data_IF_334601651107
#
_entry.id   IF_334601651107
#
_cell.length_a   1.000
_cell.length_b   1.000
_cell.length_c   1.000
_cell.angle_alpha   90.00
_cell.angle_beta   90.00
_cell.angle_gamma   90.00
#
_symmetry.space_group_name_H-M   'P 1'
#
loop_
_entity.id
_entity.type
_entity.pdbx_description
1 polymer ?
#
# COMPACT_ATOMS: atom_id res chain seq x y z
N UNK A 1 6.21 37.76 31.48
CA UNK A 1 5.02 36.62 30.76
C UNK A 1 6.14 36.45 30.49
N UNK A 2 5.82 34.75 30.55
CA UNK A 2 6.69 33.43 29.54
C UNK A 2 6.01 33.60 27.90
N UNK A 3 7.06 34.16 27.26
CA UNK A 3 7.00 33.54 25.89
C UNK A 3 7.19 31.67 25.74
N UNK A 4 6.34 31.20 25.49
CA UNK A 4 6.15 30.17 25.14
C UNK A 4 7.08 29.92 23.77
N UNK A 5 8.03 29.48 23.77
CA UNK A 5 9.18 29.03 23.29
C UNK A 5 8.66 28.26 21.73
N UNK A 6 8.86 28.55 20.30
CA UNK A 6 8.18 28.23 19.36
C UNK A 6 9.01 26.82 18.81
N UNK A 7 10.17 26.58 19.30
CA UNK A 7 10.63 25.65 18.52
C UNK A 7 9.99 24.36 18.82
N UNK A 8 9.27 24.18 19.99
CA UNK A 8 8.62 22.94 20.27
C UNK A 8 7.51 21.97 19.52
N UNK A 9 7.02 23.40 18.93
CA UNK A 9 5.90 23.00 18.22
C UNK A 9 6.56 22.49 16.69
N UNK A 10 7.73 22.89 15.75
CA UNK A 10 8.23 22.61 14.76
C UNK A 10 8.84 21.28 15.14
N UNK A 11 9.34 20.93 15.80
CA UNK A 11 9.62 19.51 16.51
C UNK A 11 8.44 18.37 16.61
N UNK A 12 8.06 18.91 17.12
CA UNK A 12 6.64 17.67 16.82
C UNK A 12 6.12 17.73 16.03
N UNK A 13 5.63 18.59 14.36
CA UNK A 13 5.71 18.81 13.39
C UNK A 13 7.50 17.96 12.31
N UNK A 14 8.11 18.04 12.90
CA UNK A 14 8.96 16.96 12.32
C UNK A 14 9.47 15.57 12.53
N UNK A 15 8.49 15.28 13.73
CA UNK A 15 8.44 14.17 13.60
C UNK A 15 7.44 13.21 13.15
N UNK A 16 8.08 11.99 12.59
CA UNK A 16 7.78 11.43 11.55
C UNK A 16 6.17 10.63 12.20
N UNK A 17 5.01 10.29 11.66
CA UNK A 17 3.76 10.05 12.05
C UNK A 17 4.45 8.59 12.90
N UNK A 18 4.28 8.66 14.58
CA UNK A 18 4.63 7.13 15.03
C UNK A 18 3.74 6.23 14.37
N UNK A 19 4.67 5.06 14.15
CA UNK A 19 4.21 4.07 13.85
C UNK A 19 2.49 3.33 15.15
N UNK A 20 1.75 3.62 15.05
CA UNK A 20 0.58 3.20 15.65
C UNK A 20 0.83 1.53 15.42
N UNK A 21 0.85 1.36 16.59
CA UNK A 21 1.24 -0.10 16.64
C UNK A 21 -0.04 -0.87 17.43
N UNK A 22 -1.40 -0.77 16.49
CA UNK A 22 -2.23 -1.59 16.46
C UNK A 22 -2.48 -3.21 16.04
N UNK A 23 -1.65 -4.26 16.08
CA UNK A 23 -1.25 -5.33 15.85
C UNK A 23 -2.52 -6.08 15.40
N UNK A 24 -2.99 -6.07 14.39
CA UNK A 24 -4.80 -6.56 14.00
C UNK A 24 -4.30 -7.90 13.16
N UNK A 25 -4.30 -8.70 14.37
CA UNK A 25 -4.20 -10.71 13.39
C UNK A 25 -5.01 -10.07 11.90
N UNK A 26 -3.87 -10.70 10.82
CA UNK A 26 -3.68 -10.86 9.60
C UNK A 26 -5.21 -11.71 9.26
N UNK A 27 -5.79 -12.40 10.13
CA UNK A 27 -6.85 -13.43 9.32
C UNK A 27 -8.27 -12.50 9.76
N UNK A 28 -8.67 -11.69 10.37
CA UNK A 28 -9.15 -10.49 10.24
C UNK A 28 -10.00 -9.77 8.99
N UNK A 29 -8.51 -9.08 8.31
CA UNK A 29 -8.07 -8.39 7.54
C UNK A 29 -8.57 -9.34 6.14
N UNK A 30 -8.18 -11.25 6.29
CA UNK A 30 -8.45 -12.01 5.09
C UNK A 30 -10.04 -12.40 5.21
N UNK A 31 -10.73 -11.93 6.33
CA UNK A 31 -12.10 -12.75 6.05
C UNK A 31 -12.78 -11.30 5.50
N UNK A 32 -12.29 -9.94 6.01
CA UNK A 32 -12.76 -8.77 5.46
C UNK A 32 -13.44 -8.79 4.13
N UNK A 33 -11.63 -9.27 4.04
CA UNK A 33 -11.20 -9.15 2.27
C UNK A 33 -12.22 -10.34 1.76
N UNK A 34 -12.52 -11.35 2.03
CA UNK A 34 -13.27 -12.51 1.71
C UNK A 34 -14.80 -12.12 1.27
N UNK A 35 -15.37 -11.03 2.13
CA UNK A 35 -16.35 -10.91 2.22
C UNK A 35 -16.54 -9.57 0.88
N UNK A 36 -15.50 -9.11 1.47
CA UNK A 36 -15.86 -7.63 0.15
C UNK A 36 -15.38 -8.60 -1.35
N UNK A 37 -14.60 -9.70 -1.63
CA UNK A 37 -15.06 -9.88 -2.84
C UNK A 37 -16.14 -10.95 -3.10
N UNK A 38 -17.07 -10.88 -2.33
CA UNK A 38 -18.31 -11.25 -2.35
C UNK A 38 -19.47 -10.71 -2.59
N UNK A 39 -19.34 -9.71 -1.65
CA UNK A 39 -19.97 -8.44 -2.08
C UNK A 39 -19.65 -7.62 -3.57
N UNK A 40 -18.75 -7.54 -4.27
CA UNK A 40 -18.09 -7.30 -5.50
C UNK A 40 -19.11 -8.08 -6.28
N UNK A 41 -18.84 -9.64 -6.54
CA UNK A 41 -19.46 -10.27 -7.37
C UNK A 41 -21.00 -10.06 -6.98
N UNK A 42 -21.83 -9.67 -6.29
CA UNK A 42 -23.14 -9.65 -5.53
C UNK A 42 -23.95 -9.12 -7.05
N UNK A 43 -24.97 -9.19 -7.74
CA UNK A 43 -25.67 -8.48 -8.82
C UNK A 43 -24.74 -8.23 -9.72
N UNK A 44 -23.63 -9.11 -9.92
CA UNK A 44 -22.95 -8.92 -11.29
C UNK A 44 -22.71 -10.08 -12.38
N UNK A 45 -23.01 -9.94 -13.92
CA UNK A 45 -23.08 -10.71 -14.83
C UNK A 45 -21.41 -10.93 -15.20
N UNK A 46 -20.51 -10.25 -15.26
CA UNK A 46 -18.75 -11.01 -15.38
C UNK A 46 -17.91 -10.64 -14.28
N UNK A 47 -17.06 -11.05 -14.58
CA UNK A 47 -16.08 -11.39 -13.81
C UNK A 47 -15.13 -9.98 -13.89
N UNK A 48 -15.48 -9.17 -15.37
CA UNK A 48 -14.56 -8.34 -15.72
C UNK A 48 -14.84 -7.06 -14.71
N UNK A 49 -16.05 -7.08 -14.61
CA UNK A 49 -16.82 -5.47 -13.77
C UNK A 49 -16.83 -6.12 -12.49
N UNK A 50 -16.20 -7.22 -11.34
CA UNK A 50 -16.13 -7.58 -10.19
C UNK A 50 -14.55 -7.38 -10.08
N UNK A 51 -13.81 -7.68 -11.00
CA UNK A 51 -12.43 -6.87 -11.02
C UNK A 51 -12.11 -5.40 -10.71
N UNK A 52 -12.95 -5.00 -11.67
CA UNK A 52 -13.23 -3.37 -12.07
C UNK A 52 -13.67 -2.83 -10.19
N UNK A 53 -14.60 -3.35 -10.04
CA UNK A 53 -14.70 -3.17 -8.46
C UNK A 53 -13.82 -3.09 -7.19
N UNK A 54 -13.37 -4.12 -7.77
CA UNK A 54 -12.14 -4.50 -6.78
C UNK A 54 -10.92 -3.56 -6.70
N UNK A 55 -11.11 -3.05 -7.77
CA UNK A 55 -10.03 -2.38 -8.11
C UNK A 55 -9.84 -0.59 -7.91
N UNK A 56 -11.44 -0.74 -8.18
CA UNK A 56 -11.75 0.52 -7.45
C UNK A 56 -11.46 1.00 -5.82
N UNK A 57 -12.24 -0.03 -5.05
CA UNK A 57 -12.12 -0.29 -3.30
C UNK A 57 -9.85 0.22 -3.07
N UNK A 58 -9.49 -0.71 -3.86
CA UNK A 58 -8.36 -0.56 -3.99
C UNK A 58 -7.59 0.38 -4.36
N UNK A 59 -7.76 1.15 -4.96
CA UNK A 59 -7.38 2.67 -5.61
C UNK A 59 -7.99 3.62 -4.54
N UNK A 60 -8.97 3.80 -4.15
CA UNK A 60 -9.51 4.71 -3.08
C UNK A 60 -8.48 4.31 -1.64
N UNK A 61 -8.48 2.82 -1.34
CA UNK A 61 -7.21 2.74 -0.02
C UNK A 61 -5.58 2.93 -0.28
N UNK A 62 -5.40 2.75 -1.48
CA UNK A 62 -4.13 2.77 -1.81
C UNK A 62 -3.56 4.20 -2.00
N UNK A 63 -4.67 5.17 -2.66
CA UNK A 63 -4.32 6.69 -2.46
C UNK A 63 -4.16 6.97 -1.28
N UNK A 64 -4.42 7.15 -0.20
CA UNK A 64 -4.37 6.99 1.63
C UNK A 64 -3.20 6.62 1.88
N UNK A 65 -2.37 5.04 1.33
CA UNK A 65 -1.73 4.12 2.11
C UNK A 65 -0.36 4.93 1.27
N UNK A 66 -0.81 5.17 0.29
CA UNK A 66 0.93 5.54 -0.45
C UNK A 66 1.63 7.00 0.63
N UNK A 67 0.50 7.86 0.71
CA UNK A 67 0.71 9.26 1.25
C UNK A 67 1.22 9.05 2.57
N UNK A 68 0.69 8.05 3.61
CA UNK A 68 1.23 7.04 4.87
C UNK A 68 2.53 7.19 4.96
N UNK A 69 2.88 5.92 3.86
CA UNK A 69 4.13 5.09 4.05
C UNK A 69 5.14 6.38 3.65
N UNK A 70 4.97 7.10 2.70
CA UNK A 70 5.81 8.12 1.86
C UNK A 70 6.14 9.27 2.87
N UNK A 71 4.96 9.43 4.37
CA UNK A 71 5.15 10.67 5.56
C UNK A 71 6.19 9.68 6.31
N UNK A 72 5.67 8.33 6.42
CA UNK A 72 6.88 7.62 7.35
C UNK A 72 8.15 6.83 7.17
N UNK A 73 8.53 6.99 5.83
CA UNK A 73 10.11 6.38 5.44
C UNK A 73 10.63 7.56 5.16
N UNK A 74 10.31 8.71 4.15
CA UNK A 74 10.97 9.60 4.02
C UNK A 74 10.24 11.03 4.12
N UNK A 75 11.48 12.09 5.41
CA UNK A 75 10.58 13.53 5.30
C UNK A 75 10.93 14.49 3.58
N UNK A 76 11.09 13.84 2.87
CA UNK A 76 11.78 14.74 1.76
C UNK A 76 10.90 14.32 1.07
N UNK A 77 10.27 15.53 -0.47
CA UNK A 77 9.52 15.80 -1.55
C UNK A 77 9.85 14.24 -2.34
N UNK A 78 8.19 14.00 -2.67
CA UNK A 78 7.89 12.90 -3.60
C UNK A 78 8.73 12.60 -4.79
N UNK A 79 9.14 11.67 -5.15
CA UNK A 79 10.11 11.79 -6.64
C UNK A 79 9.14 11.33 -7.11
N UNK A 80 9.11 11.58 -8.21
CA UNK A 80 7.89 12.04 -9.65
C UNK A 80 8.74 10.94 -10.75
N UNK A 81 10.32 10.26 -10.47
CA UNK A 81 10.40 10.18 -11.50
C UNK A 81 9.96 8.10 -11.60
N UNK A 82 10.00 7.92 -12.62
CA UNK A 82 8.94 6.60 -13.24
C UNK A 82 9.78 5.49 -12.36
N UNK A 83 10.65 5.56 -12.45
CA UNK A 83 12.36 4.30 -11.45
C UNK A 83 11.92 4.57 -10.33
N UNK A 84 12.25 5.62 -9.78
CA UNK A 84 11.98 6.04 -8.67
C UNK A 84 10.98 5.48 -7.77
N UNK A 85 9.76 5.87 -8.46
CA UNK A 85 8.61 5.32 -7.76
C UNK A 85 8.17 3.98 -7.84
N UNK A 86 8.53 3.27 -9.28
CA UNK A 86 8.44 1.72 -9.10
C UNK A 86 9.01 1.07 -8.05
N UNK A 87 10.68 1.91 -7.92
CA UNK A 87 11.58 1.11 -6.71
C UNK A 87 10.70 1.24 -5.60
N UNK A 88 10.03 2.39 -5.36
CA UNK A 88 9.43 2.74 -3.80
C UNK A 88 8.49 1.83 -3.91
N UNK A 89 7.39 1.18 -4.72
CA UNK A 89 6.29 0.59 -4.89
C UNK A 89 7.16 -0.82 -4.53
N UNK A 90 8.06 -1.48 -4.79
CA UNK A 90 8.34 -2.64 -5.09
C UNK A 90 8.94 -2.78 -3.46
N UNK A 91 9.49 -1.75 -3.31
CA UNK A 91 10.54 -2.09 -1.43
C UNK A 91 9.65 -1.47 -0.39
N UNK A 92 9.15 -0.44 -0.66
CA UNK A 92 8.78 0.23 0.88
C UNK A 92 7.31 -0.03 0.81
N UNK A 93 6.57 0.43 -0.26
CA UNK A 93 4.99 -0.15 -0.18
C UNK A 93 4.90 -1.51 -0.38
N UNK A 94 5.56 -2.04 -0.89
CA UNK A 94 5.15 -4.15 -0.72
C UNK A 94 5.72 -4.39 0.90
N UNK A 95 6.88 -3.64 1.35
CA UNK A 95 7.22 -4.05 2.60
C UNK A 95 6.11 -3.87 4.01
N UNK A 96 5.34 -2.85 3.62
CA UNK A 96 4.43 -2.09 4.45
C UNK A 96 3.31 -2.81 4.70
N UNK A 97 2.45 -3.62 3.57
CA UNK A 97 1.53 -4.02 3.28
C UNK A 97 1.95 -5.32 3.74
N UNK A 98 2.68 -5.98 3.07
CA UNK A 98 2.64 -7.24 3.44
C UNK A 98 4.22 -8.38 4.37
N UNK A 99 4.61 -7.36 4.36
CA UNK A 99 6.23 -7.79 5.17
C UNK A 99 7.03 -7.95 4.72
N UNK A 100 6.73 -8.27 3.25
CA UNK A 100 8.03 -8.70 2.41
C UNK A 100 8.32 -7.90 1.21
N UNK A 101 9.17 -7.57 0.42
CA UNK A 101 9.63 -7.02 -0.82
C UNK A 101 8.91 -7.70 -1.81
N UNK A 102 8.52 -7.32 -3.25
CA UNK A 102 8.14 -7.71 -3.94
C UNK A 102 9.11 -8.20 -5.04
N UNK A 103 8.39 -9.68 -5.44
CA UNK A 103 9.89 -10.58 -5.65
C UNK A 103 10.49 -9.95 -7.34
N UNK A 104 9.95 -9.99 -8.61
CA UNK A 104 10.13 -9.32 -9.64
C UNK A 104 9.41 -8.28 -9.98
N UNK A 105 10.54 -7.17 -10.52
CA UNK A 105 9.49 -6.38 -11.09
C UNK A 105 10.42 -6.40 -12.54
N UNK A 106 9.22 -6.80 -13.87
CA UNK A 106 9.83 -6.88 -14.96
C UNK A 106 9.67 -5.56 -15.93
N UNK A 107 10.40 -4.93 -16.78
CA UNK A 107 9.96 -4.06 -17.93
C UNK A 107 9.10 -4.81 -19.15
N UNK A 108 8.32 -4.35 -19.79
CA UNK A 108 7.74 -5.05 -20.76
C UNK A 108 8.20 -5.34 -22.39
N UNK A 109 9.13 -6.03 -22.57
CA UNK A 109 9.75 -5.76 -23.61
C UNK A 109 9.37 -5.44 -25.09
N UNK A 110 8.28 -4.84 -25.55
CA UNK A 110 7.29 -3.87 -26.56
C UNK A 110 7.10 -2.39 -25.91
N UNK A 111 6.84 -2.31 -24.38
CA UNK A 111 6.54 -0.55 -24.39
C UNK A 111 7.33 -0.50 -23.13
N UNK A 112 8.57 0.31 -23.38
CA UNK A 112 9.76 0.87 -21.75
C UNK A 112 8.99 1.57 -20.91
N UNK A 113 7.71 2.50 -21.50
CA UNK A 113 6.97 2.33 -20.03
C UNK A 113 5.66 1.41 -19.09
N UNK A 114 5.67 0.43 -19.85
CA UNK A 114 5.19 -0.91 -19.06
C UNK A 114 5.81 -2.15 -17.95
N UNK A 115 5.64 -1.60 -16.67
CA UNK A 115 6.48 -2.68 -16.05
C UNK A 115 5.18 -3.45 -15.29
N UNK A 116 5.67 -4.79 -15.06
CA UNK A 116 5.03 -5.71 -14.83
C UNK A 116 5.41 -6.16 -13.12
N UNK A 117 4.81 -5.80 -11.88
CA UNK A 117 5.10 -6.86 -11.03
C UNK A 117 4.47 -8.19 -10.71
N UNK A 118 5.43 -9.05 -10.64
CA UNK A 118 5.14 -10.54 -10.49
C UNK A 118 5.11 -10.58 -9.13
N UNK A 119 3.41 -10.90 -8.69
CA UNK A 119 3.33 -12.03 -7.24
C UNK A 119 2.30 -13.05 -7.19
N UNK A 120 2.27 -14.09 -6.19
CA UNK A 120 0.92 -14.52 -6.02
C UNK A 120 0.67 -13.72 -5.09
N UNK A 121 0.00 -12.79 -4.62
CA UNK A 121 -0.65 -12.41 -3.72
C UNK A 121 -1.43 -13.76 -2.72
N UNK A 122 -2.31 -14.36 -3.58
CA UNK A 122 -2.58 -15.17 -2.48
C UNK A 122 -1.93 -16.19 -1.74
N UNK A 123 -1.27 -16.66 -2.33
CA UNK A 123 -0.14 -17.50 -1.32
C UNK A 123 0.44 -16.79 -0.02
N UNK A 124 0.95 -15.92 0.12
CA UNK A 124 1.15 -14.60 1.32
C UNK A 124 0.00 -14.80 2.39
N UNK A 125 -1.41 -14.92 1.94
CA UNK A 125 -2.64 -14.74 2.66
C UNK A 125 -3.04 -16.31 2.98
N UNK A 126 -2.32 -17.41 2.82
CA UNK A 126 -2.87 -18.74 2.75
C UNK A 126 -1.29 -19.25 3.64
N UNK A 127 -0.09 -18.82 3.57
CA UNK A 127 0.87 -19.63 3.97
C UNK A 127 1.06 -19.53 5.89
N UNK A 128 -0.02 -18.54 6.21
CA UNK A 128 -0.59 -18.65 7.78
C UNK A 128 -1.59 -19.35 8.32
N UNK A 129 -2.27 -20.24 7.45
CA UNK A 129 -3.37 -20.84 7.32
C UNK A 129 -3.31 -21.97 7.14
N UNK A 130 -1.78 -22.67 6.36
CA UNK A 130 -1.83 -24.08 6.08
C UNK A 130 -0.55 -24.41 7.28
#
# INVERSE_FOLDING_TARGET
>A
MNYGNPKNSAAILEKNLTKLRGEVNIASFAYLFVELVKYSMRNVSSMDLVQKRLSDFGKFIGERIIDIVYLRDKPNKRDIRLYNALIFLKINLWKNLFNKEADELERDGVDENICKIKKKIFLIFLSPLL
#
